data_IF_355700400162
#
_entry.id   IF_355700400162
#
_cell.length_a   1.000
_cell.length_b   1.000
_cell.length_c   1.000
_cell.angle_alpha   90.00
_cell.angle_beta   90.00
_cell.angle_gamma   90.00
#
_symmetry.space_group_name_H-M   'P 1'
#
loop_
_entity.id
_entity.type
_entity.pdbx_description
1 polymer ?
#
# COMPACT_ATOMS: atom_id res chain seq x y z
N UNK A 1 -27.80 3.49 -10.58
CA UNK A 1 -26.88 2.23 -11.23
C UNK A 1 -25.25 3.09 -11.81
N UNK A 2 -23.99 2.61 -11.42
CA UNK A 2 -22.96 3.23 -11.86
C UNK A 2 -21.66 1.87 -12.21
N UNK A 3 -21.25 2.11 -12.96
CA UNK A 3 -19.92 0.90 -13.67
C UNK A 3 -18.87 1.86 -14.06
N UNK A 4 -17.91 1.37 -13.40
CA UNK A 4 -16.25 1.52 -13.51
C UNK A 4 -15.55 0.03 -14.27
N UNK A 5 -14.07 0.24 -14.45
CA UNK A 5 -13.61 -0.50 -14.77
C UNK A 5 -13.05 -1.03 -13.10
N UNK A 6 -12.86 -2.57 -12.79
CA UNK A 6 -12.67 -3.21 -11.98
C UNK A 6 -11.10 -2.78 -11.99
N UNK A 7 -9.95 -2.80 -13.09
CA UNK A 7 -8.75 -3.17 -12.66
C UNK A 7 -8.96 -5.27 -12.71
N UNK A 8 -7.66 -5.26 -12.97
CA UNK A 8 -7.39 -6.66 -13.03
C UNK A 8 -7.42 -7.13 -11.20
N UNK A 9 -8.71 -7.33 -10.64
CA UNK A 9 -8.95 -8.00 -9.53
C UNK A 9 -8.58 -9.65 -9.14
N UNK A 10 -8.20 -10.07 -10.39
CA UNK A 10 -8.17 -11.84 -10.29
C UNK A 10 -6.07 -12.17 -10.63
N UNK A 11 -5.62 -11.38 -11.19
CA UNK A 11 -4.34 -11.57 -11.64
C UNK A 11 -3.93 -12.17 -13.37
N UNK A 12 -5.33 -11.94 -14.05
CA UNK A 12 -4.63 -13.02 -14.69
C UNK A 12 -4.33 -11.89 -16.46
N UNK A 13 -4.26 -10.50 -16.19
CA UNK A 13 -3.72 -9.93 -16.89
C UNK A 13 -4.65 -9.06 -17.62
N UNK A 14 -6.15 -9.12 -16.95
CA UNK A 14 -7.16 -8.46 -18.25
C UNK A 14 -8.36 -7.93 -17.34
N UNK A 15 -7.98 -6.21 -17.65
CA UNK A 15 -9.17 -5.31 -16.57
C UNK A 15 -10.55 -6.27 -16.87
N UNK A 16 -11.10 -5.56 -15.55
CA UNK A 16 -12.28 -5.87 -15.01
C UNK A 16 -13.47 -5.37 -15.27
N UNK A 17 -14.27 -5.75 -14.95
CA UNK A 17 -15.80 -4.74 -15.18
C UNK A 17 -16.29 -4.92 -13.56
N UNK A 18 -16.91 -3.76 -12.90
CA UNK A 18 -17.63 -3.70 -11.91
C UNK A 18 -19.09 -2.55 -11.90
N UNK A 19 -19.98 -3.69 -11.80
CA UNK A 19 -21.54 -2.90 -12.32
C UNK A 19 -22.70 -2.86 -11.03
N UNK A 20 -22.79 -1.85 -10.60
CA UNK A 20 -23.19 -1.19 -9.75
C UNK A 20 -24.59 -1.07 -9.50
N UNK A 21 -25.77 -2.12 -8.82
CA UNK A 21 -27.43 -2.17 -9.59
C UNK A 21 -27.94 -1.22 -7.98
N UNK A 22 -29.40 -1.17 -8.94
CA UNK A 22 -30.35 -0.94 -7.56
C UNK A 22 -30.96 -2.02 -7.65
N UNK A 23 -30.93 -3.00 -6.26
CA UNK A 23 -30.73 -4.62 -6.62
C UNK A 23 -32.53 -4.20 -6.45
N UNK A 24 -33.87 -5.56 -6.69
CA UNK A 24 -34.81 -6.13 -6.09
C UNK A 24 -35.05 -6.16 -4.82
N UNK A 25 -35.63 -6.76 -4.33
CA UNK A 25 -35.28 -7.37 -3.06
C UNK A 25 -35.18 -9.23 -3.43
N UNK A 26 -33.68 -9.07 -2.37
CA UNK A 26 -33.46 -10.59 -2.39
C UNK A 26 -32.70 -10.58 -3.85
N UNK A 27 -32.61 -9.76 -4.69
CA UNK A 27 -31.53 -9.45 -5.53
C UNK A 27 -29.88 -9.42 -5.56
N UNK A 28 -28.93 -9.58 -6.35
CA UNK A 28 -27.48 -9.09 -5.54
C UNK A 28 -27.50 -7.67 -6.14
N UNK A 29 -26.49 -7.05 -5.53
CA UNK A 29 -26.82 -5.62 -5.28
C UNK A 29 -25.61 -5.38 -6.75
N UNK A 30 -24.75 -5.44 -6.99
CA UNK A 30 -24.18 -5.98 -8.20
C UNK A 30 -23.20 -6.92 -8.49
N UNK A 31 -22.22 -6.60 -9.87
CA UNK A 31 -21.77 -7.74 -10.29
C UNK A 31 -20.08 -7.19 -10.36
N UNK A 32 -19.48 -8.19 -10.38
CA UNK A 32 -17.85 -7.83 -11.49
C UNK A 32 -17.94 -8.88 -12.20
N UNK A 33 -17.45 -8.75 -13.44
CA UNK A 33 -17.13 -9.33 -14.63
C UNK A 33 -15.47 -9.64 -15.05
N UNK A 34 -15.10 -10.82 -15.26
CA UNK A 34 -13.96 -10.94 -15.57
C UNK A 34 -13.74 -10.53 -16.72
N UNK A 35 -12.33 -9.75 -17.23
CA UNK A 35 -12.01 -9.56 -18.39
C UNK A 35 -11.01 -10.48 -19.09
N UNK A 36 -10.71 -10.99 -20.38
CA UNK A 36 -10.78 -11.87 -20.97
C UNK A 36 -9.87 -11.81 -22.55
N UNK A 37 -8.70 -12.46 -22.97
CA UNK A 37 -8.22 -11.93 -24.19
C UNK A 37 -8.95 -12.77 -25.13
N UNK A 38 -10.44 -13.53 -24.91
CA UNK A 38 -11.07 -14.24 -25.85
C UNK A 38 -12.37 -13.35 -26.14
N UNK A 39 -12.35 -12.40 -25.45
CA UNK A 39 -13.40 -10.86 -25.31
C UNK A 39 -14.67 -11.67 -25.09
N UNK A 40 -15.95 -11.20 -25.40
CA UNK A 40 -17.29 -11.52 -25.27
C UNK A 40 -18.32 -11.52 -26.40
N UNK A 41 -19.13 -12.75 -25.92
CA UNK A 41 -20.48 -12.61 -26.53
C UNK A 41 -20.73 -11.16 -26.44
N UNK A 42 -21.98 -10.59 -28.01
CA UNK A 42 -22.74 -9.79 -28.05
C UNK A 42 -23.99 -9.10 -26.27
N UNK A 43 -24.07 -10.37 -25.02
CA UNK A 43 -24.73 -10.37 -24.39
C UNK A 43 -23.97 -11.09 -23.22
N UNK A 44 -24.30 -10.64 -22.22
CA UNK A 44 -23.83 -11.34 -20.66
C UNK A 44 -24.71 -11.68 -19.87
N UNK A 45 -25.25 -12.70 -19.37
CA UNK A 45 -26.38 -13.02 -18.46
C UNK A 45 -25.09 -12.77 -16.78
N UNK A 46 -25.99 -11.50 -16.43
CA UNK A 46 -24.83 -11.18 -15.25
C UNK A 46 -25.31 -12.44 -13.58
N UNK A 47 -26.71 -13.02 -14.10
CA UNK A 47 -27.26 -13.83 -13.01
C UNK A 47 -26.39 -15.70 -13.22
N UNK A 48 -25.48 -15.76 -13.97
CA UNK A 48 -24.92 -17.11 -14.46
C UNK A 48 -23.22 -16.93 -14.03
N UNK A 49 -23.13 -15.53 -13.33
CA UNK A 49 -21.87 -15.50 -12.97
C UNK A 49 -21.64 -16.40 -11.87
N UNK A 50 -20.42 -17.36 -11.67
CA UNK A 50 -19.92 -18.65 -11.24
C UNK A 50 -18.24 -19.03 -10.54
N UNK A 51 -18.08 -17.54 -10.53
CA UNK A 51 -16.32 -17.09 -9.97
C UNK A 51 -15.31 -17.54 -10.79
N UNK A 52 -15.62 -17.99 -11.97
CA UNK A 52 -14.94 -18.40 -13.32
C UNK A 52 -15.00 -17.09 -13.97
N UNK A 53 -16.06 -16.28 -14.35
CA UNK A 53 -15.73 -15.78 -15.50
C UNK A 53 -16.60 -14.18 -14.70
N UNK A 54 -16.73 -13.93 -13.03
CA UNK A 54 -17.59 -12.82 -12.26
C UNK A 54 -17.79 -13.23 -11.38
N UNK A 55 -18.36 -12.70 -10.34
CA UNK A 55 -18.65 -12.79 -9.52
C UNK A 55 -20.18 -11.78 -8.95
N UNK A 56 -21.23 -11.79 -8.21
CA UNK A 56 -22.22 -11.39 -7.44
C UNK A 56 -22.16 -10.56 -6.41
N UNK A 57 -22.35 -9.32 -6.44
CA UNK A 57 -21.90 -8.69 -5.26
C UNK A 57 -23.43 -8.59 -4.51
N UNK A 58 -23.70 -9.09 -3.07
CA UNK A 58 -24.54 -9.45 -2.53
C UNK A 58 -24.61 -8.44 -1.48
N UNK A 59 -25.56 -7.21 -1.16
CA UNK A 59 -25.51 -6.35 -0.43
C UNK A 59 -26.33 -6.53 0.75
N UNK A 60 -26.29 -6.07 2.50
CA UNK A 60 -26.86 -6.58 3.27
C UNK A 60 -28.44 -6.07 3.12
N UNK A 61 -29.80 -7.24 3.71
CA UNK A 61 -31.04 -7.00 3.48
C UNK A 61 -31.33 -5.93 4.16
N UNK A 62 -30.45 -5.28 5.22
CA UNK A 62 -31.14 -4.17 6.22
C UNK A 62 -31.15 -3.08 5.65
N UNK A 63 -30.79 -2.63 4.38
CA UNK A 63 -30.32 -1.18 4.16
C UNK A 63 -31.35 -1.21 2.98
N UNK A 64 -31.96 -1.87 1.98
CA UNK A 64 -32.87 -2.05 1.25
C UNK A 64 -32.26 -1.50 -0.41
N UNK A 65 -33.32 -1.54 -1.60
CA UNK A 65 -33.04 -1.22 -2.37
C UNK A 65 -32.31 -0.05 -3.15
N UNK A 66 -31.03 0.15 -3.06
CA UNK A 66 -30.05 1.29 -2.83
C UNK A 66 -28.95 1.10 -4.09
N UNK A 67 -29.09 2.24 -5.06
CA UNK A 67 -28.63 2.59 -5.91
C UNK A 67 -26.63 2.77 -5.23
N UNK A 68 -25.76 1.64 -5.47
CA UNK A 68 -24.48 1.96 -5.67
C UNK A 68 -23.40 2.94 -6.31
N UNK A 69 -22.65 3.50 -6.08
CA UNK A 69 -21.70 3.75 -6.29
C UNK A 69 -20.50 2.97 -6.40
N UNK A 70 -19.58 2.31 -7.76
CA UNK A 70 -18.81 1.69 -7.55
C UNK A 70 -17.50 2.63 -8.45
N UNK A 71 -16.55 1.94 -7.62
CA UNK A 71 -15.19 1.91 -8.55
C UNK A 71 -14.01 0.80 -8.30
N UNK A 72 -13.19 0.87 -8.95
CA UNK A 72 -11.80 0.44 -8.67
C UNK A 72 -11.07 1.18 -7.49
N UNK A 73 -10.19 0.52 -6.70
CA UNK A 73 -9.55 0.97 -5.63
C UNK A 73 -8.31 1.00 -5.84
N UNK A 74 -7.83 0.41 -6.97
CA UNK A 74 -6.43 0.24 -7.28
C UNK A 74 -5.84 -0.67 -6.25
N UNK A 75 -4.58 -1.08 -5.76
CA UNK A 75 -3.85 -1.88 -4.95
C UNK A 75 -4.10 -1.47 -3.61
N UNK A 76 -4.79 -1.18 -3.75
CA UNK A 76 -5.04 -0.80 -1.97
C UNK A 76 -4.65 -1.62 -0.88
N UNK A 77 -4.19 -2.65 -0.78
CA UNK A 77 -3.69 -3.84 0.55
C UNK A 77 -1.88 -4.05 -0.03
N UNK A 78 -1.44 -3.46 -1.71
CA UNK A 78 -0.52 -3.51 -2.30
C UNK A 78 0.12 -5.04 -2.51
N UNK A 79 -0.77 -5.95 -2.58
CA UNK A 79 -0.36 -7.67 -3.00
C UNK A 79 -0.98 -7.52 -4.14
N UNK A 80 -0.36 -6.70 -5.49
CA UNK A 80 -0.77 -6.96 -6.96
C UNK A 80 -2.11 -7.01 -7.63
N UNK A 81 -3.19 -7.24 -6.70
CA UNK A 81 -4.12 -7.43 -7.36
C UNK A 81 -4.82 -5.97 -7.35
N UNK A 82 -6.15 -5.88 -8.37
CA UNK A 82 -6.81 -4.87 -8.10
C UNK A 82 -7.84 -4.43 -7.30
N UNK A 83 -8.19 -4.09 -6.35
CA UNK A 83 -9.12 -3.61 -5.27
C UNK A 83 -10.37 -3.07 -5.41
N UNK A 84 -11.67 -3.46 -5.05
CA UNK A 84 -13.03 -2.41 -4.81
C UNK A 84 -13.08 -1.93 -4.02
N UNK A 85 -13.96 -0.81 -4.22
CA UNK A 85 -14.86 0.14 -3.59
C UNK A 85 -16.10 -0.05 -3.73
N UNK A 86 -17.15 -0.21 -3.04
CA UNK A 86 -18.34 -0.14 -2.92
C UNK A 86 -18.99 0.87 -2.58
N UNK A 87 -19.72 2.13 -2.75
CA UNK A 87 -20.49 3.31 -2.04
C UNK A 87 -21.99 2.72 -1.60
N UNK A 88 -22.49 2.81 -0.39
CA UNK A 88 -23.75 2.41 -0.32
C UNK A 88 -24.63 3.55 0.38
N UNK A 89 -25.47 4.57 0.07
CA UNK A 89 -25.87 5.67 0.34
C UNK A 89 -27.02 5.38 1.59
N UNK A 90 -26.96 5.53 2.54
CA UNK A 90 -27.78 5.25 3.68
C UNK A 90 -28.82 6.74 3.43
N UNK A 91 -29.97 6.46 3.08
CA UNK A 91 -31.06 7.23 3.27
C UNK A 91 -31.89 7.78 4.68
N UNK A 92 -31.53 7.07 5.44
CA UNK A 92 -31.81 7.33 7.17
C UNK A 92 -31.44 5.86 8.01
N UNK A 93 -29.62 6.28 7.19
CA UNK A 93 -28.99 5.16 7.67
C UNK A 93 -27.85 5.83 7.83
N UNK A 94 -26.49 5.41 8.62
CA UNK A 94 -25.20 6.16 8.15
C UNK A 94 -24.75 6.20 6.75
N UNK A 95 -25.07 4.87 6.00
CA UNK A 95 -24.36 5.05 4.66
C UNK A 95 -22.70 4.41 4.99
N UNK A 96 -22.77 3.14 4.08
CA UNK A 96 -21.84 2.30 4.09
C UNK A 96 -20.91 2.15 3.05
N UNK A 97 -19.70 1.81 3.10
CA UNK A 97 -19.24 1.41 1.68
C UNK A 97 -18.41 0.07 2.31
N UNK A 98 -18.22 -0.61 1.10
CA UNK A 98 -17.52 -2.05 1.25
C UNK A 98 -16.08 -1.63 0.03
N UNK A 99 -14.91 -1.96 0.89
CA UNK A 99 -13.93 -2.79 0.12
C UNK A 99 -13.33 -4.22 -0.03
N UNK A 100 -13.20 -4.37 -1.02
CA UNK A 100 -13.44 -5.81 -1.28
C UNK A 100 -12.08 -6.18 -2.04
N UNK A 101 -11.11 -6.63 -1.39
CA UNK A 101 -10.06 -7.00 -2.27
C UNK A 101 -9.54 -7.72 -3.04
N UNK A 102 -8.91 -7.58 -4.40
CA UNK A 102 -8.47 -8.49 -5.37
C UNK A 102 -7.49 -9.88 -4.55
N UNK A 103 -7.81 -10.99 -5.63
CA UNK A 103 -6.88 -12.26 -5.05
C UNK A 103 -6.38 -12.79 -6.60
N UNK A 104 -5.64 -13.82 -6.63
CA UNK A 104 -5.15 -14.75 -7.34
C UNK A 104 -6.30 -16.17 -7.07
N UNK A 105 -6.56 -16.74 -5.78
CA UNK A 105 -7.22 -17.54 -4.97
C UNK A 105 -8.63 -17.97 -5.83
N UNK A 106 -9.31 -17.17 -6.25
CA UNK A 106 -10.37 -17.52 -6.79
C UNK A 106 -11.79 -16.78 -6.18
N UNK A 107 -12.83 -15.95 -6.52
CA UNK A 107 -13.93 -15.81 -5.71
C UNK A 107 -14.80 -16.64 -6.34
N UNK A 108 -16.31 -16.43 -5.21
CA UNK A 108 -17.10 -16.97 -5.36
C UNK A 108 -18.27 -17.05 -6.30
N UNK A 109 -19.20 -17.43 -6.77
CA UNK A 109 -20.13 -17.04 -7.59
C UNK A 109 -20.94 -15.96 -7.13
N UNK A 110 -20.97 -15.95 -5.21
CA UNK A 110 -21.68 -14.64 -4.55
C UNK A 110 -21.14 -14.87 -3.59
N UNK A 111 -20.79 -13.26 -2.98
CA UNK A 111 -19.78 -12.30 -2.52
C UNK A 111 -20.77 -12.04 -1.36
N UNK A 112 -20.91 -11.75 -0.07
CA UNK A 112 -21.98 -10.70 1.08
C UNK A 112 -20.89 -10.29 1.46
N UNK A 113 -21.38 -9.11 0.71
CA UNK A 113 -20.44 -7.91 1.46
C UNK A 113 -20.37 -7.45 3.11
N UNK A 114 -21.51 -7.57 3.47
CA UNK A 114 -21.64 -7.71 4.98
C UNK A 114 -21.24 -8.73 6.02
N UNK A 115 -20.31 -9.55 5.28
CA UNK A 115 -19.47 -11.13 5.93
C UNK A 115 -18.11 -10.81 5.68
N UNK A 116 -17.82 -9.76 5.10
CA UNK A 116 -16.19 -10.04 4.63
C UNK A 116 -15.27 -10.04 6.09
N UNK A 117 -14.58 -10.67 5.88
CA UNK A 117 -13.77 -10.90 7.12
C UNK A 117 -12.10 -10.20 6.20
N UNK A 118 -11.00 -10.43 7.31
CA UNK A 118 -9.97 -9.58 6.72
C UNK A 118 -9.26 -9.99 5.82
N UNK A 119 -9.42 -11.04 5.19
CA UNK A 119 -8.86 -11.39 3.82
C UNK A 119 -9.77 -11.17 2.78
N UNK A 120 -10.77 -10.63 2.72
CA UNK A 120 -11.60 -10.52 1.40
C UNK A 120 -11.75 -8.70 1.49
N UNK A 121 -11.71 -8.19 2.41
CA UNK A 121 -11.59 -6.39 2.40
C UNK A 121 -12.54 -5.85 4.31
N UNK A 122 -13.06 -4.86 3.98
CA UNK A 122 -13.65 -4.39 5.31
C UNK A 122 -14.96 -3.68 4.95
N UNK A 123 -15.81 -3.17 5.94
CA UNK A 123 -16.38 -2.15 6.11
C UNK A 123 -16.11 -0.29 6.37
N UNK A 124 -16.19 0.54 5.96
CA UNK A 124 -16.06 1.47 6.12
C UNK A 124 -17.50 2.27 6.43
N UNK A 125 -17.82 2.64 7.78
CA UNK A 125 -18.88 2.90 8.17
C UNK A 125 -19.26 4.78 9.07
N UNK A 126 -19.95 5.00 8.79
CA UNK A 126 -20.11 6.31 9.82
C UNK A 126 -20.62 5.95 10.92
N UNK A 127 -20.45 6.90 12.16
CA UNK A 127 -21.59 6.93 13.45
C UNK A 127 -22.73 7.15 13.06
N UNK A 128 -22.81 8.06 12.18
CA UNK A 128 -24.33 9.01 12.59
C UNK A 128 -25.39 9.25 11.21
N UNK A 129 -26.79 8.66 10.98
CA UNK A 129 -27.79 8.44 10.96
C UNK A 129 -27.54 9.82 9.90
N UNK A 130 -27.88 9.89 8.60
CA UNK A 130 -28.15 10.99 7.24
C UNK A 130 -26.82 11.42 7.09
N UNK A 131 -25.46 10.74 7.47
CA UNK A 131 -24.30 11.43 7.03
C UNK A 131 -24.03 11.16 5.62
N UNK A 132 -24.56 9.80 4.77
CA UNK A 132 -24.91 9.78 3.88
C UNK A 132 -22.98 9.24 2.96
N UNK A 133 -22.50 8.60 4.25
CA UNK A 133 -21.31 8.08 3.98
C UNK A 133 -21.80 7.17 2.54
N UNK A 134 -20.21 6.95 1.66
CA UNK A 134 -20.31 6.08 0.24
C UNK A 134 -21.37 6.64 -0.63
N UNK A 135 -21.86 7.68 -0.36
CA UNK A 135 -23.14 8.53 -1.35
C UNK A 135 -22.06 8.56 -2.95
N UNK A 136 -20.76 8.69 -3.39
CA UNK A 136 -20.06 8.73 -4.32
C UNK A 136 -18.37 8.30 -3.68
N UNK A 137 -17.95 7.37 -4.65
CA UNK A 137 -16.35 6.59 -4.22
C UNK A 137 -16.02 6.73 -5.45
N UNK A 138 -14.22 6.96 -4.88
CA UNK A 138 -13.26 6.29 -6.52
C UNK A 138 -12.19 6.47 -6.00
N UNK A 139 -11.21 5.50 -6.96
CA UNK A 139 -9.77 5.46 -6.22
C UNK A 139 -9.41 6.70 -6.72
N UNK A 140 -8.28 7.27 -5.73
CA UNK A 140 -7.64 8.75 -5.66
C UNK A 140 -5.87 8.15 -6.26
N UNK A 141 -5.97 7.39 -6.60
CA UNK A 141 -4.27 6.77 -6.61
C UNK A 141 -3.05 7.07 -5.13
N UNK A 142 -2.24 6.26 -5.61
CA UNK A 142 -1.46 7.04 -4.75
C UNK A 142 -1.12 8.32 -4.32
N UNK A 143 -1.72 9.26 -3.39
CA UNK A 143 -1.70 10.31 -3.40
C UNK A 143 -0.83 10.92 -2.33
N UNK A 144 -0.23 10.07 -1.42
CA UNK A 144 0.88 10.71 -0.52
C UNK A 144 2.52 10.07 -0.77
N UNK A 145 2.16 9.03 -1.50
CA UNK A 145 3.46 8.70 -2.41
C UNK A 145 4.04 7.57 -1.29
N UNK A 146 3.00 6.70 -0.64
CA UNK A 146 3.34 5.66 -0.04
C UNK A 146 3.33 3.91 -0.63
N UNK A 147 3.16 4.12 -1.99
CA UNK A 147 3.41 3.20 -2.89
C UNK A 147 1.84 2.08 -2.79
N UNK A 148 1.35 2.57 -1.95
CA UNK A 148 -0.60 1.90 -2.29
C UNK A 148 -1.47 2.95 -2.67
N UNK A 149 -2.43 2.37 -3.35
CA UNK A 149 -3.28 3.20 -3.73
C UNK A 149 -4.43 3.86 -3.00
N UNK A 150 -4.68 4.84 -2.87
CA UNK A 150 -5.33 5.53 -1.88
C UNK A 150 -7.47 5.45 -2.59
N UNK A 151 -7.90 5.61 -1.65
CA UNK A 151 -9.65 6.09 -1.70
C UNK A 151 -10.08 7.41 -1.66
N UNK A 152 -10.87 7.77 -1.97
CA UNK A 152 -11.82 8.82 -1.64
C UNK A 152 -13.41 8.42 -1.45
N UNK A 153 -13.90 8.57 -0.54
CA UNK A 153 -15.41 8.31 -0.17
C UNK A 153 -16.00 10.02 0.31
N UNK A 154 -17.14 10.00 -0.02
CA UNK A 154 -18.09 10.85 -0.48
C UNK A 154 -18.91 11.20 0.84
N UNK A 155 -19.34 11.89 1.48
CA UNK A 155 -20.37 12.07 2.99
C UNK A 155 -20.84 13.52 2.96
N UNK A 156 -21.88 13.43 1.66
CA UNK A 156 -22.47 15.45 1.92
C UNK A 156 -23.19 15.13 2.69
N UNK A 157 -23.97 14.30 3.73
CA UNK A 157 -24.61 14.84 4.53
C UNK A 157 -24.17 14.82 6.28
N UNK A 158 -22.87 15.46 5.93
CA UNK A 158 -21.98 15.35 7.82
C UNK A 158 -22.30 17.05 7.64
N UNK A 159 -22.25 17.63 8.67
CA UNK A 159 -22.46 18.76 8.98
C UNK A 159 -21.27 19.40 10.06
N UNK A 160 -20.00 19.13 9.68
CA UNK A 160 -18.77 19.99 10.34
C UNK A 160 -18.67 21.77 10.33
N UNK A 161 -19.49 22.23 9.31
CA UNK A 161 -19.39 23.26 9.34
C UNK A 161 -20.89 24.03 9.39
N UNK A 162 -21.90 23.35 9.85
CA UNK A 162 -23.43 23.39 9.54
C UNK A 162 -24.00 22.83 8.43
N UNK A 163 -25.42 22.72 8.34
CA UNK A 163 -26.01 21.61 7.44
C UNK A 163 -25.92 21.50 6.75
N UNK A 164 -25.48 20.30 6.42
CA UNK A 164 -24.90 19.65 4.95
C UNK A 164 -24.07 20.40 4.17
N UNK A 165 -23.19 20.59 4.78
CA UNK A 165 -21.72 21.25 4.90
C UNK A 165 -20.97 20.36 4.05
N UNK A 166 -21.01 18.98 3.83
CA UNK A 166 -20.53 17.82 3.57
C UNK A 166 -19.17 17.65 3.98
N UNK A 167 -18.51 16.48 4.01
CA UNK A 167 -17.21 15.76 3.57
C UNK A 167 -16.86 14.91 2.76
N UNK A 168 -15.66 15.31 2.56
CA UNK A 168 -14.93 13.99 1.69
C UNK A 168 -13.60 13.34 2.52
N UNK A 169 -13.78 11.99 2.38
CA UNK A 169 -12.74 11.34 3.24
C UNK A 169 -11.19 10.80 2.00
N UNK A 170 -10.21 10.80 2.35
CA UNK A 170 -9.13 10.67 2.24
C UNK A 170 -8.47 9.15 2.88
N UNK A 171 -8.97 7.69 2.22
CA UNK A 171 -8.60 6.86 2.71
C UNK A 171 -6.89 6.52 2.56
N UNK A 172 -5.78 6.09 3.06
CA UNK A 172 -4.93 5.73 2.92
C UNK A 172 -5.01 4.18 2.76
N UNK A 173 -4.34 3.85 1.71
CA UNK A 173 -3.68 2.31 1.22
C UNK A 173 -2.71 1.84 2.15
N UNK A 174 -2.78 0.61 2.85
CA UNK A 174 -1.47 -0.21 3.79
C UNK A 174 -1.80 -1.83 3.14
N UNK A 175 -0.23 -2.30 3.45
CA UNK A 175 -0.11 -3.93 3.50
C UNK A 175 -1.24 -4.72 4.56
N UNK A 176 -1.95 -4.01 5.67
CA UNK A 176 -2.31 -4.40 6.82
C UNK A 176 -3.22 -3.76 7.10
N UNK A 177 -4.52 -4.29 7.67
CA UNK A 177 -5.53 -3.21 8.31
C UNK A 177 -5.97 -3.92 9.43
N UNK A 178 -5.24 -4.96 10.04
CA UNK A 178 -5.73 -5.38 11.23
C UNK A 178 -5.05 -4.80 12.57
N UNK A 179 -6.02 -4.02 13.08
CA UNK A 179 -4.99 -3.14 14.60
C UNK A 179 -4.52 -4.02 15.19
N UNK A 180 -4.65 -5.16 15.48
CA UNK A 180 -3.24 -6.15 16.23
C UNK A 180 -1.80 -5.87 15.36
N UNK A 181 -1.16 -4.90 15.94
CA UNK A 181 0.25 -4.65 15.43
C UNK A 181 0.92 -5.50 16.57
N UNK A 182 1.73 -5.70 16.74
CA UNK A 182 2.44 -6.87 17.56
C UNK A 182 3.37 -6.16 18.08
N UNK A 183 3.50 -5.49 17.76
CA UNK A 183 4.78 -4.15 18.57
C UNK A 183 4.37 -3.12 18.19
N UNK A 184 3.56 -2.27 19.18
CA UNK A 184 2.92 -1.01 19.38
C UNK A 184 4.12 -0.11 19.98
N UNK A 185 4.63 0.85 19.66
CA UNK A 185 5.52 1.49 20.44
C UNK A 185 4.66 3.37 20.99
N UNK A 186 5.19 4.05 21.39
CA UNK A 186 4.89 5.26 22.31
C UNK A 186 5.08 6.20 21.22
N UNK A 187 4.96 7.63 22.53
CA UNK A 187 5.16 8.52 21.49
C UNK A 187 6.84 8.91 22.08
N UNK A 188 7.81 8.46 22.68
CA UNK A 188 8.73 8.19 22.98
C UNK A 188 9.94 7.71 22.25
N UNK A 189 11.37 7.58 22.24
CA UNK A 189 12.36 6.36 22.01
C UNK A 189 12.41 5.05 22.68
N UNK A 190 11.45 4.11 21.79
CA UNK A 190 11.08 2.38 21.95
C UNK A 190 12.32 1.69 21.08
N UNK A 191 12.46 0.56 21.74
CA UNK A 191 13.12 -0.35 21.23
C UNK A 191 12.47 -1.98 20.96
N UNK A 192 11.86 -2.09 19.78
CA UNK A 192 11.05 -2.77 19.26
C UNK A 192 12.07 -4.16 19.07
N UNK A 193 11.69 -5.35 18.98
CA UNK A 193 12.34 -6.75 18.54
C UNK A 193 11.62 -7.78 18.41
N UNK A 194 10.82 -8.17 17.26
CA UNK A 194 10.42 -9.09 16.93
C UNK A 194 10.99 -10.51 16.84
N UNK A 195 10.58 -11.62 15.94
CA UNK A 195 10.81 -13.09 16.25
C UNK A 195 10.88 -13.18 14.21
N UNK A 196 11.13 -14.89 13.82
CA UNK A 196 10.86 -15.09 12.67
C UNK A 196 9.47 -14.97 12.25
N UNK A 197 8.67 -14.61 12.71
CA UNK A 197 7.41 -14.49 12.18
C UNK A 197 7.20 -12.88 11.58
N UNK A 198 6.20 -13.45 10.17
CA UNK A 198 5.50 -11.77 9.97
C UNK A 198 4.93 -11.41 10.92
N UNK A 199 5.59 -9.69 11.43
CA UNK A 199 5.09 -8.99 12.39
C UNK A 199 4.62 -7.71 12.24
N UNK A 200 3.89 -6.92 12.87
CA UNK A 200 3.84 -5.51 12.52
C UNK A 200 4.73 -4.40 13.62
N UNK A 201 4.91 -3.39 13.26
CA UNK A 201 5.80 -2.53 13.83
C UNK A 201 5.34 -1.14 13.79
N UNK A 202 4.88 -0.76 15.09
CA UNK A 202 4.74 0.87 14.79
C UNK A 202 5.65 1.64 15.75
N UNK A 203 6.40 1.96 15.54
CA UNK A 203 7.13 3.19 16.51
C UNK A 203 6.42 4.24 17.02
N UNK A 204 5.52 5.36 16.39
CA UNK A 204 4.75 6.19 16.86
C UNK A 204 5.40 7.45 17.11
N UNK A 205 6.49 7.97 18.20
CA UNK A 205 7.26 9.04 18.13
C UNK A 205 7.84 9.19 18.67
N UNK A 206 9.34 9.83 18.58
CA UNK A 206 10.45 9.79 19.33
C UNK A 206 11.42 9.02 18.38
N UNK A 207 12.60 8.72 18.26
CA UNK A 207 13.32 8.23 17.67
C UNK A 207 13.72 6.36 17.83
N UNK A 208 13.07 5.56 17.00
CA UNK A 208 12.60 4.24 17.32
C UNK A 208 13.47 3.62 17.02
N UNK A 209 13.74 2.48 17.74
CA UNK A 209 14.84 1.26 16.88
C UNK A 209 13.76 0.01 16.67
N UNK A 210 13.34 -0.40 15.63
CA UNK A 210 12.63 -1.44 15.29
C UNK A 210 13.76 -2.77 14.64
N UNK A 211 13.39 -3.74 15.07
CA UNK A 211 14.39 -4.66 14.51
C UNK A 211 13.64 -5.85 14.31
N UNK A 212 13.39 -6.15 12.92
CA UNK A 212 13.07 -7.91 12.49
C UNK A 212 13.80 -8.75 12.35
N UNK A 213 13.31 -9.90 12.61
CA UNK A 213 14.38 -11.04 12.62
C UNK A 213 14.27 -12.17 11.91
N UNK A 214 13.48 -11.56 10.88
CA UNK A 214 13.15 -12.52 9.50
C UNK A 214 11.35 -12.86 9.79
N UNK A 215 11.22 -13.11 8.59
CA UNK A 215 9.51 -13.15 8.39
C UNK A 215 9.35 -11.72 7.61
N UNK A 216 8.04 -11.76 6.85
CA UNK A 216 7.39 -10.85 6.26
C UNK A 216 6.58 -9.89 7.47
N UNK A 217 7.72 -9.09 8.01
CA UNK A 217 7.65 -7.93 8.71
C UNK A 217 6.86 -6.88 8.36
N UNK A 218 6.30 -5.89 8.48
CA UNK A 218 5.78 -4.20 8.32
C UNK A 218 6.17 -3.70 9.41
N UNK A 219 6.50 -2.48 8.82
CA UNK A 219 7.84 -1.53 9.78
C UNK A 219 6.74 0.20 9.12
N UNK A 220 6.05 1.04 10.33
CA UNK A 220 5.98 2.33 10.51
C UNK A 220 6.47 2.82 11.81
N UNK A 221 7.68 3.76 10.99
CA UNK A 221 8.76 4.75 12.19
C UNK A 221 7.73 5.81 12.83
N UNK A 222 6.92 6.09 12.03
CA UNK A 222 5.86 7.33 12.69
C UNK A 222 6.79 8.57 12.90
N UNK A 223 6.85 9.40 13.60
CA UNK A 223 7.86 10.73 13.81
C UNK A 223 8.93 10.56 14.23
N UNK A 224 10.32 10.79 13.84
CA UNK A 224 11.34 10.74 14.44
C UNK A 224 12.76 10.33 13.72
N UNK A 225 13.48 10.58 13.99
CA UNK A 225 14.65 9.72 13.45
C UNK A 225 15.08 7.82 13.80
N UNK A 226 14.50 7.27 12.75
CA UNK A 226 14.37 5.92 13.29
C UNK A 226 15.50 5.08 12.33
N UNK A 227 15.53 3.96 13.49
CA UNK A 227 16.19 2.92 13.03
C UNK A 227 15.03 1.60 12.63
N UNK A 228 15.37 1.20 11.44
CA UNK A 228 14.33 -0.17 11.09
C UNK A 228 15.20 -1.18 10.64
N UNK A 229 15.68 -2.35 11.09
CA UNK A 229 16.79 -3.26 10.64
C UNK A 229 15.65 -4.89 10.21
N UNK A 230 15.97 -4.64 8.90
CA UNK A 230 15.32 -6.46 7.91
C UNK A 230 16.37 -7.59 8.13
N UNK A 231 16.30 -8.14 7.93
CA UNK A 231 17.06 -9.35 8.27
C UNK A 231 17.25 -9.84 6.57
N UNK A 232 15.85 -9.76 5.85
CA UNK A 232 15.92 -10.37 4.16
C UNK A 232 15.33 -9.11 3.24
N UNK A 233 14.64 -9.34 2.40
CA UNK A 233 14.06 -9.04 1.44
C UNK A 233 12.46 -9.51 0.99
N UNK A 234 12.33 -10.64 2.05
CA UNK A 234 10.87 -10.67 2.17
C UNK A 234 9.91 -10.03 2.83
N UNK A 235 10.32 -9.03 3.47
CA UNK A 235 9.56 -7.84 4.68
C UNK A 235 8.20 -7.44 3.65
N UNK A 236 6.80 -7.28 4.20
CA UNK A 236 6.16 -6.68 3.46
C UNK A 236 6.02 -4.64 2.65
N UNK A 237 6.69 -4.29 3.80
CA UNK A 237 6.49 -3.17 4.23
C UNK A 237 7.78 -2.30 5.21
N UNK A 238 8.06 -1.38 4.74
CA UNK A 238 8.79 -0.38 5.44
C UNK A 238 8.67 1.34 5.23
N UNK A 239 8.10 2.05 5.93
CA UNK A 239 7.80 3.53 5.91
C UNK A 239 8.64 3.78 7.26
N UNK A 240 9.70 5.08 7.14
CA UNK A 240 10.48 5.81 7.99
C UNK A 240 9.22 7.21 8.15
N UNK A 241 8.48 7.26 7.76
CA UNK A 241 7.69 8.53 8.19
C UNK A 241 8.48 9.63 7.98
N UNK A 242 8.05 10.36 8.90
CA UNK A 242 8.67 11.78 9.06
C UNK A 242 10.16 12.05 9.93
N UNK A 243 11.25 12.01 9.35
CA UNK A 243 12.36 12.70 10.58
C UNK A 243 13.61 11.98 9.28
N UNK A 244 14.68 11.43 9.92
CA UNK A 244 15.35 11.26 8.76
C UNK A 244 15.71 9.62 9.54
N UNK A 245 15.36 8.58 8.36
CA UNK A 245 15.53 7.43 9.05
C UNK A 245 16.36 6.56 8.52
N UNK A 246 16.87 5.16 8.99
CA UNK A 246 17.83 4.50 8.56
C UNK A 246 17.19 2.94 8.70
N UNK A 247 17.24 2.66 7.49
CA UNK A 247 16.92 0.76 7.03
C UNK A 247 18.50 0.70 6.92
N UNK A 248 18.29 -0.40 8.20
CA UNK A 248 19.84 -1.40 8.29
C UNK A 248 19.71 -2.95 7.67
N UNK A 249 20.34 -2.70 6.73
CA UNK A 249 20.45 -5.00 6.00
C UNK A 249 21.50 -5.22 7.70
N UNK A 250 20.49 -6.39 8.37
CA UNK A 250 21.61 -7.14 9.06
C UNK A 250 21.83 -8.44 8.55
N UNK A 251 21.62 -9.44 7.60
CA UNK A 251 21.68 -10.45 6.92
C UNK A 251 23.54 -10.36 6.89
N UNK A 252 24.22 -11.68 6.32
CA UNK A 252 24.55 -12.18 6.40
C UNK A 252 25.41 -12.61 4.69
N UNK A 253 26.06 -11.24 4.58
CA UNK A 253 26.25 -11.06 3.07
C UNK A 253 25.05 -10.79 2.01
N UNK A 254 24.30 -9.90 2.63
CA UNK A 254 22.67 -9.61 1.95
C UNK A 254 23.29 -8.57 0.58
N UNK A 255 22.40 -9.00 -0.14
CA UNK A 255 22.24 -8.20 -1.77
C UNK A 255 21.40 -7.74 -1.50
N UNK A 256 20.69 -6.59 -1.44
CA UNK A 256 19.64 -5.83 -1.46
C UNK A 256 19.38 -5.06 -3.08
N UNK A 257 17.92 -5.87 -3.47
CA UNK A 257 17.78 -5.34 -5.43
C UNK A 257 16.91 -4.14 -5.19
N UNK A 258 17.52 -2.53 -4.80
CA UNK A 258 16.48 -1.49 -4.74
C UNK A 258 15.63 -1.74 -5.37
N UNK A 259 15.42 -1.74 -6.47
CA UNK A 259 14.96 -1.93 -8.06
C UNK A 259 13.53 -2.74 -7.73
N UNK A 260 13.72 -4.58 -7.32
CA UNK A 260 13.18 -5.07 -6.86
C UNK A 260 11.91 -4.88 -5.99
N UNK A 261 12.04 -3.91 -5.16
CA UNK A 261 11.57 -3.76 -3.38
C UNK A 261 11.18 -2.17 -3.19
N UNK A 262 11.42 -1.25 -3.96
CA UNK A 262 11.50 0.37 -4.48
C UNK A 262 9.33 0.95 -4.07
N UNK A 263 8.73 -0.13 -4.03
CA UNK A 263 7.04 0.32 -4.18
C UNK A 263 7.28 -0.19 -2.20
N UNK A 264 7.99 -1.01 -1.38
CA UNK A 264 7.93 -1.42 -0.07
C UNK A 264 8.50 -0.79 1.02
N UNK A 265 9.43 0.07 0.70
CA UNK A 265 10.11 1.54 1.20
C UNK A 265 10.08 2.81 0.74
N UNK A 266 9.82 3.41 2.09
CA UNK A 266 9.50 4.79 1.82
C UNK A 266 10.05 5.66 2.82
N UNK A 267 10.56 6.75 2.92
CA UNK A 267 10.79 7.58 3.69
C UNK A 267 11.98 6.93 4.63
N UNK A 268 13.12 6.73 3.27
CA UNK A 268 14.45 6.28 3.94
C UNK A 268 15.50 7.08 3.50
N UNK A 269 16.34 7.63 4.42
CA UNK A 269 16.98 8.82 3.76
C UNK A 269 18.38 8.14 4.13
N UNK A 270 18.65 7.04 4.67
CA UNK A 270 19.95 6.68 5.09
C UNK A 270 19.72 4.46 5.02
N UNK A 271 20.51 4.41 4.41
CA UNK A 271 20.90 2.96 4.10
C UNK A 271 22.17 2.53 4.89
N UNK A 272 22.03 1.66 5.93
CA UNK A 272 23.34 0.83 6.99
C UNK A 272 23.17 -0.67 6.44
N UNK A 273 25.01 -0.62 5.83
CA UNK A 273 25.18 -1.86 5.17
C UNK A 273 26.07 -2.36 6.13
N UNK A 274 26.34 -2.16 7.64
CA UNK A 274 26.56 -2.46 8.89
C UNK A 274 26.25 -4.09 9.29
N UNK A 275 25.73 -4.77 8.22
CA UNK A 275 25.28 -6.36 9.18
C UNK A 275 26.70 -7.08 8.79
N UNK A 276 26.49 -8.55 8.97
CA UNK A 276 27.35 -9.59 9.28
C UNK A 276 27.96 -9.87 7.01
N UNK A 277 29.14 -9.83 7.16
CA UNK A 277 30.05 -10.24 6.01
C UNK A 277 29.38 -8.96 5.25
N UNK A 278 29.82 -9.34 3.70
CA UNK A 278 29.92 -8.24 2.95
C UNK A 278 28.24 -8.09 2.05
N UNK A 279 28.08 -6.90 2.22
CA UNK A 279 26.82 -6.81 1.98
C UNK A 279 26.62 -5.92 0.58
N UNK A 280 26.16 -6.12 0.01
CA UNK A 280 25.54 -5.13 -1.20
C UNK A 280 24.29 -4.84 -1.60
N UNK A 281 24.37 -3.39 -2.10
CA UNK A 281 23.12 -2.50 -2.23
C UNK A 281 23.08 -2.40 -3.61
N UNK A 282 22.12 -2.57 -4.56
CA UNK A 282 21.95 -2.38 -5.93
C UNK A 282 20.66 -1.36 -5.93
N UNK A 283 21.14 -0.45 -6.75
CA UNK A 283 20.26 0.88 -6.94
C UNK A 283 20.27 1.59 -8.75
N UNK A 284 19.27 2.28 -9.19
CA UNK A 284 19.18 3.14 -9.93
C UNK A 284 18.99 4.72 -9.38
N UNK A 285 19.34 5.35 -10.02
CA UNK A 285 18.73 7.08 -10.11
C UNK A 285 17.88 7.22 -9.52
N UNK A 286 16.65 6.15 -10.48
CA UNK A 286 14.98 6.76 -9.46
C UNK A 286 14.81 6.19 -8.36
N UNK A 287 15.20 4.85 -8.26
CA UNK A 287 15.25 4.09 -6.87
C UNK A 287 15.62 5.60 -5.42
N UNK A 288 16.55 6.28 -5.77
CA UNK A 288 17.17 6.99 -5.02
C UNK A 288 16.20 8.47 -4.47
N UNK A 289 15.50 8.89 -6.08
CA UNK A 289 14.60 9.91 -5.83
C UNK A 289 12.96 9.12 -5.30
N UNK A 290 13.21 7.82 -5.95
CA UNK A 290 11.58 7.63 -4.94
C UNK A 290 11.44 6.86 -3.81
N UNK A 291 13.04 6.73 -2.93
CA UNK A 291 13.31 6.55 -1.38
C UNK A 291 13.04 7.75 -1.22
N UNK A 292 13.48 9.07 -1.46
CA UNK A 292 13.70 10.25 -1.07
C UNK A 292 12.63 11.35 -0.76
N UNK A 293 11.62 11.47 0.13
CA UNK A 293 10.59 11.75 0.07
C UNK A 293 10.68 13.55 -0.10
N UNK A 294 11.67 14.14 0.53
CA UNK A 294 12.23 15.40 0.42
C UNK A 294 13.06 15.57 -0.07
N UNK A 295 14.44 14.99 -0.22
CA UNK A 295 15.80 15.70 -0.68
C UNK A 295 16.34 14.99 -2.01
N UNK A 296 15.74 14.06 -2.35
CA UNK A 296 16.71 13.16 -3.53
C UNK A 296 17.67 12.68 -3.32
N UNK A 297 18.02 12.83 -1.67
CA UNK A 297 19.79 12.58 -1.35
C UNK A 297 19.27 11.31 -0.27
N UNK A 298 20.19 10.17 -1.05
CA UNK A 298 20.34 9.09 -0.13
C UNK A 298 21.70 8.96 0.31
N UNK A 299 22.12 8.54 1.77
CA UNK A 299 23.22 8.20 2.45
C UNK A 299 23.42 6.65 2.52
N UNK A 300 24.86 6.33 2.44
CA UNK A 300 25.07 4.51 2.38
C UNK A 300 26.27 4.60 3.43
N UNK A 301 25.91 3.99 4.17
CA UNK A 301 26.98 3.54 5.23
C UNK A 301 27.53 2.34 5.13
N UNK A 302 28.71 2.09 5.39
CA UNK A 302 28.75 0.84 5.75
C UNK A 302 30.64 0.30 5.63
N UNK A 303 31.07 -1.08 6.03
CA UNK A 303 32.54 -1.52 6.21
C UNK A 303 33.01 -1.71 5.01
N UNK A 304 34.48 -1.99 5.18
CA UNK A 304 34.98 -2.58 4.38
C UNK A 304 34.69 -4.38 3.85
N UNK A 305 34.44 -4.28 2.53
CA UNK A 305 34.07 -5.52 2.30
C UNK A 305 32.21 -5.33 1.31
N UNK A 306 31.76 -4.31 1.94
CA UNK A 306 30.89 -3.71 1.44
C UNK A 306 30.77 -2.73 0.17
N UNK A 307 29.16 -3.21 -0.66
CA UNK A 307 29.56 -2.82 -2.02
C UNK A 307 28.28 -2.31 -2.63
N UNK A 308 28.11 -0.77 -2.94
CA UNK A 308 26.76 -0.57 -3.87
C UNK A 308 27.21 -0.32 -5.23
N UNK A 309 26.19 -0.99 -6.14
CA UNK A 309 26.20 -1.23 -7.14
C UNK A 309 25.61 -0.84 -8.53
N UNK A 310 25.35 -0.38 -9.70
CA UNK A 310 24.07 0.29 -10.24
C UNK A 310 25.05 1.88 -10.93
N UNK A 311 26.06 2.37 -10.45
CA UNK A 311 26.76 3.55 -10.66
C UNK A 311 27.75 3.48 -12.02
N UNK A 312 27.43 2.54 -12.85
CA UNK A 312 28.69 2.28 -13.83
C UNK A 312 28.28 2.99 -14.97
N UNK A 313 26.90 3.60 -14.99
CA UNK A 313 26.40 4.57 -16.41
C UNK A 313 25.82 5.45 -15.28
N UNK A 314 25.91 6.81 -16.48
CA UNK A 314 25.50 8.18 -16.17
C UNK A 314 25.37 8.76 -14.73
N UNK A 315 25.64 8.42 -13.89
CA UNK A 315 26.35 9.03 -12.55
C UNK A 315 27.55 9.80 -13.05
N UNK A 316 28.00 11.23 -12.27
CA UNK A 316 29.14 11.73 -11.61
C UNK A 316 29.79 11.97 -10.56
N UNK A 317 31.02 11.60 -10.73
CA UNK A 317 31.79 11.66 -9.56
C UNK A 317 32.06 13.16 -9.06
N UNK A 318 31.59 13.29 -7.71
CA UNK A 318 31.20 14.99 -7.48
C UNK A 318 32.82 14.65 -6.49
N UNK A 319 33.43 13.71 -6.00
CA UNK A 319 34.77 13.59 -5.39
C UNK A 319 34.14 13.27 -4.03
N UNK A 320 34.98 13.24 -3.05
CA UNK A 320 34.77 12.76 -1.73
C UNK A 320 35.23 14.11 -0.51
N UNK A 321 34.06 14.36 0.26
CA UNK A 321 33.36 14.99 1.14
C UNK A 321 33.28 15.24 2.59
N UNK A 322 34.35 14.49 3.09
CA UNK A 322 34.52 14.03 4.62
C UNK A 322 34.51 12.75 4.49
N UNK A 323 33.44 12.03 4.82
CA UNK A 323 33.37 10.55 4.94
C UNK A 323 32.71 10.03 4.10
N UNK A 324 31.97 10.74 3.37
CA UNK A 324 31.17 10.59 1.60
C UNK A 324 32.22 11.00 0.87
N UNK A 325 31.73 9.95 -0.06
CA UNK A 325 31.84 9.97 -1.49
C UNK A 325 30.55 10.44 -2.26
N UNK A 326 30.87 11.64 -2.52
CA UNK A 326 29.63 12.15 -3.40
C UNK A 326 29.45 11.94 -5.05
N UNK A 327 28.07 11.15 -5.30
CA UNK A 327 27.52 10.92 -6.70
C UNK A 327 26.24 11.79 -7.41
N UNK A 328 26.39 12.21 -8.29
CA UNK A 328 24.88 12.55 -8.76
C UNK A 328 24.38 11.97 -10.39
N UNK A 329 23.17 11.94 -10.60
CA UNK A 329 23.06 11.70 -11.87
C UNK A 329 21.29 12.63 -11.69
N UNK A 330 20.87 13.16 -12.47
CA UNK A 330 19.96 14.37 -12.56
C UNK A 330 19.46 15.11 -11.19
N UNK A 331 18.78 14.71 -10.12
CA UNK A 331 18.33 15.13 -9.29
C UNK A 331 18.98 14.33 -8.10
N UNK A 332 19.24 13.04 -8.48
CA UNK A 332 19.70 12.67 -7.44
C UNK A 332 20.87 12.63 -6.98
N UNK A 333 21.32 12.16 -5.85
CA UNK A 333 22.64 12.42 -4.85
C UNK A 333 22.38 11.27 -3.97
N UNK A 334 24.02 10.48 -4.27
CA UNK A 334 24.20 9.47 -3.72
C UNK A 334 25.68 10.01 -2.77
N UNK A 335 25.26 10.29 -1.18
CA UNK A 335 26.19 10.06 -0.17
C UNK A 335 27.23 8.67 0.14
N UNK A 336 28.18 8.24 -0.64
CA UNK A 336 28.14 6.68 -0.24
C UNK A 336 29.70 6.66 0.91
N UNK A 337 30.04 6.01 1.81
CA UNK A 337 30.81 6.09 2.93
C UNK A 337 32.12 5.73 2.29
N UNK A 338 33.40 6.11 2.74
CA UNK A 338 34.41 6.29 1.92
C UNK A 338 34.99 4.47 1.76
N UNK A 339 34.57 3.60 3.46
CA UNK A 339 34.74 1.95 2.91
C UNK A 339 34.08 1.13 2.69
N UNK A 340 32.80 1.81 1.50
CA UNK A 340 32.13 1.17 0.80
C UNK A 340 32.68 1.37 -0.75
N UNK A 341 32.78 0.22 -1.02
CA UNK A 341 33.39 -0.13 -2.96
C UNK A 341 32.23 0.05 -3.41
N UNK A 342 32.24 0.63 -4.64
CA UNK A 342 31.68 1.07 -6.01
C UNK A 342 32.18 0.51 -7.11
N UNK A 343 30.95 0.53 -8.41
CA UNK A 343 31.36 -0.36 -9.80
C UNK A 343 31.67 1.13 -10.52
N UNK A 344 31.66 2.30 -9.73
CA UNK A 344 31.66 3.54 -10.94
C UNK A 344 33.60 3.45 -11.36
N UNK A 345 33.36 3.73 -12.71
CA UNK A 345 34.42 3.58 -13.43
C UNK A 345 35.65 4.76 -13.54
#
# INVERSE_FOLDING_TARGET
>A
MSVSTAGDVNGDGFDDVIVGITPGRGEPSGYVVFGKVSGFDATINLFELDGNNGFQLEGSDMFGLRPMSVNTAGDFNGDGFDDLIIGSKGDSYPGISYLVFGKASGFSAQMNLSDLDSSEGFQLTAGIVDDYLGASVSSAGDVNGDGFDDLIVGAPGVDPDGDRSGSSYVIFGRSSFVDDVDFPGTPGDDILTGTSAGESFVGGGGNDRMIGRGGADSFDGGVGNDYIRILGDDFQFVDGSTGTDTLGLAGSGFNLDLSSVIDKIHGIETISLYGVGDNTLTLTAQDVIDLSGETNTLKIKGNAGDSVVGLSSDWTDDGVHGNFHEYTNGEAVLLIGVDVTTDFA
#
